data_IF_347386036762
#
_entry.id   IF_347386036762
#
_cell.length_a   1.000
_cell.length_b   1.000
_cell.length_c   1.000
_cell.angle_alpha   90.00
_cell.angle_beta   90.00
_cell.angle_gamma   90.00
#
_symmetry.space_group_name_H-M   'P 1'
#
loop_
_entity.id
_entity.type
_entity.pdbx_description
1 polymer ?
#
# COMPACT_ATOMS: atom_id res chain seq x y z
N UNK A 1 10.09 -15.70 13.43
CA UNK A 1 10.10 -14.91 12.49
C UNK A 1 8.75 -15.26 11.98
N UNK A 2 7.61 -14.46 12.32
CA UNK A 2 6.30 -14.72 12.06
C UNK A 2 6.11 -15.16 10.45
N UNK A 3 6.49 -14.57 9.94
CA UNK A 3 7.10 -14.75 8.00
C UNK A 3 7.12 -16.21 7.88
N UNK A 4 7.57 -16.80 8.61
CA UNK A 4 8.14 -18.46 8.60
C UNK A 4 6.70 -19.33 8.65
N UNK A 5 5.54 -18.72 9.46
CA UNK A 5 4.29 -19.81 9.87
C UNK A 5 2.98 -19.52 8.87
N UNK A 6 3.43 -18.52 7.41
CA UNK A 6 2.24 -17.93 7.07
C UNK A 6 2.55 -18.12 5.78
N UNK A 7 1.94 -18.38 4.45
CA UNK A 7 1.80 -18.39 3.47
C UNK A 7 1.82 -16.71 2.84
N UNK A 8 0.45 -16.05 3.07
CA UNK A 8 0.73 -14.60 2.40
C UNK A 8 0.96 -13.77 3.48
N UNK A 9 1.40 -12.70 3.31
CA UNK A 9 1.96 -11.25 4.48
C UNK A 9 1.09 -10.73 3.77
N UNK A 10 0.52 -9.61 4.73
CA UNK A 10 -0.90 -8.04 4.25
C UNK A 10 -0.07 -7.03 5.10
N UNK A 11 0.47 -6.24 4.23
CA UNK A 11 0.98 -5.19 5.71
C UNK A 11 -0.35 -3.65 4.70
N UNK A 12 -0.77 -3.23 6.05
CA UNK A 12 -1.67 -2.19 6.27
C UNK A 12 -1.23 -1.18 6.89
N UNK A 13 0.12 -0.78 6.95
CA UNK A 13 0.63 0.47 7.57
C UNK A 13 0.25 1.33 6.84
N UNK A 14 0.20 2.43 8.07
CA UNK A 14 -0.09 4.11 7.54
C UNK A 14 1.03 4.29 6.81
N UNK A 15 0.70 5.89 6.54
CA UNK A 15 1.45 6.65 5.54
C UNK A 15 2.85 6.93 6.33
N UNK A 16 2.78 7.08 7.54
CA UNK A 16 4.73 7.69 7.88
C UNK A 16 4.83 6.25 7.71
N UNK A 17 4.84 4.97 7.60
CA UNK A 17 5.18 3.65 7.74
C UNK A 17 5.77 2.93 6.78
N UNK A 18 4.96 3.73 5.35
CA UNK A 18 5.18 3.30 4.08
C UNK A 18 6.77 2.77 4.07
N UNK A 19 7.88 3.48 4.23
CA UNK A 19 9.05 3.63 3.93
C UNK A 19 9.56 2.18 4.84
N UNK A 20 9.08 1.78 5.98
CA UNK A 20 9.45 1.01 6.55
C UNK A 20 9.00 -0.60 6.13
N UNK A 21 8.22 -0.64 4.89
CA UNK A 21 7.94 -1.93 4.43
C UNK A 21 9.24 -2.63 3.29
N UNK A 22 10.36 -1.62 3.31
CA UNK A 22 11.82 -2.04 3.11
C UNK A 22 12.00 -4.04 4.51
N UNK A 23 11.65 -3.52 5.76
CA UNK A 23 12.24 -4.59 6.85
C UNK A 23 10.69 -5.86 6.22
N UNK A 24 9.81 -5.50 5.74
CA UNK A 24 9.12 -6.63 5.66
C UNK A 24 9.57 -7.27 4.47
N UNK A 25 10.12 -6.99 3.34
CA UNK A 25 10.75 -6.98 2.47
C UNK A 25 11.69 -7.67 2.31
N UNK A 26 12.76 -7.40 3.19
CA UNK A 26 13.72 -8.16 3.58
C UNK A 26 13.86 -9.59 4.40
N UNK A 27 12.79 -9.29 5.72
CA UNK A 27 12.11 -10.69 6.06
C UNK A 27 10.97 -11.65 4.98
N UNK A 28 10.76 -11.16 3.83
CA UNK A 28 10.22 -11.91 3.16
C UNK A 28 11.00 -12.66 2.62
N UNK A 29 12.57 -12.06 1.80
CA UNK A 29 13.37 -12.89 1.14
C UNK A 29 14.06 -14.03 2.22
N UNK A 30 14.15 -13.47 3.24
CA UNK A 30 15.05 -14.38 4.22
C UNK A 30 14.39 -15.87 4.12
N UNK A 31 13.38 -15.88 4.39
CA UNK A 31 12.23 -16.97 3.85
C UNK A 31 11.88 -17.53 2.83
N UNK A 32 11.70 -17.06 1.83
CA UNK A 32 11.50 -17.35 0.49
C UNK A 32 12.79 -18.09 -0.23
N UNK A 33 13.93 -18.30 0.50
CA UNK A 33 14.81 -18.87 0.02
C UNK A 33 14.77 -20.07 0.69
N UNK A 34 14.23 -20.81 1.50
CA UNK A 34 14.14 -22.20 2.42
C UNK A 34 13.06 -22.81 2.00
N UNK A 35 13.10 -24.24 1.27
CA UNK A 35 12.08 -24.80 0.93
C UNK A 35 10.84 -25.52 1.89
N UNK A 36 11.49 -25.58 3.01
CA UNK A 36 10.72 -25.29 3.75
C UNK A 36 9.12 -24.25 4.45
N UNK A 37 9.90 -23.24 3.74
CA UNK A 37 8.59 -21.93 4.04
C UNK A 37 8.00 -22.27 2.90
N UNK A 38 6.29 -21.70 3.33
CA UNK A 38 5.41 -22.01 1.60
C UNK A 38 5.18 -20.47 1.23
N UNK A 39 5.80 -19.94 1.69
CA UNK A 39 5.59 -17.72 1.24
C UNK A 39 4.74 -18.06 -0.03
N UNK A 40 3.84 -17.52 -0.37
CA UNK A 40 2.97 -17.29 -1.80
C UNK A 40 3.11 -15.72 -2.06
N UNK A 41 2.46 -15.10 -1.08
CA UNK A 41 2.24 -13.89 -2.01
C UNK A 41 2.34 -12.81 -0.85
N UNK A 42 2.55 -11.33 -1.20
CA UNK A 42 3.04 -10.33 -0.45
C UNK A 42 2.12 -9.39 -0.92
N UNK A 43 1.50 -8.71 -0.37
CA UNK A 43 0.09 -7.41 -0.30
C UNK A 43 1.37 -5.92 0.65
N UNK A 44 1.73 -5.57 -0.35
CA UNK A 44 1.82 -4.18 0.58
C UNK A 44 0.96 -2.77 0.36
N UNK A 45 1.60 -2.22 0.93
CA UNK A 45 0.15 -0.88 2.13
C UNK A 45 -0.43 -0.39 1.07
N UNK A 46 -0.79 -0.35 -0.29
CA UNK A 46 -1.50 0.43 -1.41
C UNK A 46 -2.74 0.54 -1.55
N UNK A 47 -3.30 0.10 -1.07
CA UNK A 47 -5.39 0.23 -0.33
C UNK A 47 -5.54 1.67 -1.00
N UNK A 48 -5.60 1.82 -2.29
CA UNK A 48 -5.66 3.22 -2.52
C UNK A 48 -5.65 3.52 -4.24
N UNK A 49 -5.48 5.11 -4.98
CA UNK A 49 -5.16 5.17 -6.12
C UNK A 49 -4.07 4.12 -6.14
N UNK A 50 -4.00 4.08 -7.97
CA UNK A 50 -2.95 3.46 -8.75
C UNK A 50 -1.81 4.33 -8.33
N UNK A 51 -0.87 4.12 -7.79
CA UNK A 51 0.17 5.49 -7.98
C UNK A 51 1.17 5.41 -9.02
N UNK A 52 1.76 4.45 -9.94
CA UNK A 52 1.98 4.36 -11.18
C UNK A 52 1.45 5.07 -12.30
N UNK A 53 -0.13 5.22 -12.54
CA UNK A 53 -0.56 5.94 -13.19
C UNK A 53 -1.51 7.09 -12.70
N UNK A 54 -1.27 7.69 -11.58
CA UNK A 54 -1.61 8.87 -11.04
C UNK A 54 -0.94 10.02 -11.38
N UNK A 55 -1.24 11.11 -11.83
CA UNK A 55 -0.76 12.66 -12.15
C UNK A 55 -0.65 13.28 -10.71
N UNK A 56 -0.53 12.84 -9.55
CA UNK A 56 -0.09 13.73 -7.89
C UNK A 56 0.21 14.85 -8.07
N UNK A 57 -0.23 15.68 -7.45
CA UNK A 57 0.47 16.85 -7.17
C UNK A 57 0.75 16.64 -5.32
N UNK A 58 1.31 18.00 -5.13
CA UNK A 58 2.08 18.09 -3.86
C UNK A 58 0.14 18.60 -2.40
N UNK A 59 0.37 17.95 -1.38
CA UNK A 59 1.00 17.12 -0.83
C UNK A 59 1.41 15.78 -0.91
N UNK A 60 0.84 15.12 -2.21
CA UNK A 60 0.56 13.62 -2.01
C UNK A 60 1.81 12.86 -2.77
N UNK A 61 1.81 13.87 -3.48
CA UNK A 61 2.83 13.05 -4.50
C UNK A 61 3.86 12.49 -3.97
N UNK A 62 4.60 13.30 -2.60
CA UNK A 62 5.62 12.27 -1.79
C UNK A 62 5.37 10.70 -1.73
N UNK A 63 3.97 10.84 -1.01
CA UNK A 63 3.47 9.28 -0.77
C UNK A 63 3.59 8.42 -1.92
N UNK A 64 3.05 8.80 -2.99
CA UNK A 64 2.93 7.80 -3.99
C UNK A 64 4.00 7.51 -4.31
N UNK A 65 5.45 8.66 -4.44
CA UNK A 65 6.74 8.12 -4.67
C UNK A 65 7.38 7.22 -3.54
N UNK A 66 7.36 7.17 -2.70
CA UNK A 66 7.35 6.15 -1.82
C UNK A 66 6.84 4.97 -2.07
N UNK A 67 5.44 4.92 -2.31
CA UNK A 67 4.87 3.32 -2.63
C UNK A 67 5.39 2.89 -3.64
N UNK A 68 5.36 4.00 -5.04
CA UNK A 68 5.93 3.59 -6.09
C UNK A 68 7.27 2.89 -6.03
N UNK A 69 8.39 3.26 -5.16
CA UNK A 69 9.14 2.83 -5.07
C UNK A 69 9.60 1.62 -3.91
N UNK A 70 8.81 1.26 -3.50
CA UNK A 70 8.07 -0.15 -2.53
C UNK A 70 7.98 -1.24 -3.81
N UNK A 71 6.90 -0.81 -4.55
CA UNK A 71 6.91 -1.82 -5.69
C UNK A 71 7.90 -1.88 -6.62
N UNK A 72 8.70 -0.63 -6.40
CA UNK A 72 10.14 -1.25 -7.09
C UNK A 72 10.99 -2.29 -7.06
N UNK A 73 11.38 -1.84 -5.70
CA UNK A 73 12.15 -3.08 -4.45
C UNK A 73 11.42 -4.57 -4.38
N UNK A 74 10.04 -4.60 -4.11
CA UNK A 74 9.79 -5.96 -4.61
C UNK A 74 9.55 -6.22 -5.60
N UNK A 75 9.84 -5.65 -6.92
CA UNK A 75 9.92 -6.38 -7.87
C UNK A 75 11.31 -6.63 -8.52
N UNK A 76 12.59 -6.40 -7.79
CA UNK A 76 14.10 -6.13 -7.76
C UNK A 76 14.09 -7.61 -7.35
N UNK A 77 13.47 -7.54 -6.31
CA UNK A 77 13.60 -8.62 -4.94
C UNK A 77 12.64 -10.16 -5.52
N UNK A 78 12.65 -9.98 -6.77
CA UNK A 78 11.68 -11.33 -7.35
C UNK A 78 10.48 -11.70 -6.00
N UNK A 79 9.73 -11.15 -5.33
CA UNK A 79 9.10 -11.28 -4.23
C UNK A 79 7.50 -11.51 -4.87
N UNK A 80 6.66 -12.52 -5.31
CA UNK A 80 5.17 -12.89 -5.72
C UNK A 80 4.50 -11.19 -5.12
N UNK A 81 3.90 -10.88 -5.77
CA UNK A 81 3.25 -9.81 -5.35
C UNK A 81 1.97 -9.75 -5.40
N UNK A 82 1.03 -8.64 -5.16
CA UNK A 82 -0.25 -8.21 -5.22
C UNK A 82 -0.85 -6.79 -5.16
N UNK A 83 -0.73 -6.01 -5.78
CA UNK A 83 -1.17 -4.16 -5.75
C UNK A 83 -2.86 -4.53 -5.83
N UNK A 84 -3.22 -3.47 -4.68
CA UNK A 84 -4.63 -3.59 -4.25
C UNK A 84 -5.27 -2.02 -4.49
N UNK A 85 -5.26 -1.62 -5.77
CA UNK A 85 -5.96 -0.56 -5.84
C UNK A 85 -7.67 -0.62 -5.34
N UNK A 86 -7.95 0.20 -4.81
CA UNK A 86 -9.89 0.12 -4.10
C UNK A 86 -9.93 1.09 -4.19
N UNK A 87 -9.08 2.10 -4.68
CA UNK A 87 -10.11 3.59 -4.90
C UNK A 87 -9.97 4.31 -3.55
N UNK A 88 -11.43 4.76 -3.50
CA UNK A 88 -11.52 6.04 -2.34
C UNK A 88 -12.31 5.28 -1.85
N UNK A 89 -11.79 5.15 0.28
CA UNK A 89 -12.83 4.16 1.16
C UNK A 89 -14.16 4.70 1.32
N UNK A 90 -15.10 4.35 0.94
CA UNK A 90 -16.74 4.76 1.23
C UNK A 90 -16.78 5.70 2.41
N UNK A 91 -16.07 5.07 3.64
CA UNK A 91 -16.34 5.28 4.89
C UNK A 91 -15.91 6.93 5.19
N UNK A 92 -14.85 7.18 4.28
CA UNK A 92 -13.87 8.10 4.43
C UNK A 92 -14.03 9.56 3.24
N UNK A 93 -14.10 8.60 2.14
CA UNK A 93 -14.81 10.02 1.36
C UNK A 93 -15.92 10.60 1.19
N UNK A 94 -17.27 9.49 0.64
CA UNK A 94 -18.39 9.42 0.49
C UNK A 94 -19.03 10.68 1.58
N UNK A 95 -18.59 10.59 3.22
CA UNK A 95 -19.30 11.66 3.96
C UNK A 95 -18.94 13.40 3.83
N UNK A 96 -17.89 13.68 3.22
CA UNK A 96 -17.21 14.67 2.54
C UNK A 96 -17.37 15.11 0.69
N UNK A 97 -17.27 13.88 0.44
CA UNK A 97 -17.40 13.92 -1.30
C UNK A 97 -16.06 14.32 -1.46
N UNK A 98 -14.94 14.23 -0.67
CA UNK A 98 -13.50 13.71 -0.61
C UNK A 98 -12.88 15.73 -0.78
N UNK A 99 -13.77 16.65 -0.14
CA UNK A 99 -13.53 17.73 -0.02
C UNK A 99 -12.94 17.79 1.39
N UNK A 100 -11.73 18.45 1.23
CA UNK A 100 -10.68 18.57 2.84
C UNK A 100 -11.43 19.26 3.42
N UNK A 101 -11.06 18.76 5.04
CA UNK A 101 -11.75 20.02 6.37
C UNK A 101 -13.10 20.12 6.04
N UNK A 102 -14.36 19.51 5.44
CA UNK A 102 -15.49 19.43 4.95
C UNK A 102 -15.77 18.61 6.41
N UNK A 103 -17.02 18.78 7.20
CA UNK A 103 -17.90 17.94 8.03
C UNK A 103 -18.85 17.04 7.43
N UNK A 104 -19.31 17.87 6.31
CA UNK A 104 -20.43 17.05 5.52
C UNK A 104 -20.18 17.00 4.24
N UNK A 105 -21.26 16.93 3.24
CA UNK A 105 -21.54 17.24 1.62
C UNK A 105 -22.43 18.77 1.81
N UNK A 106 -21.02 19.65 0.62
CA UNK A 106 -21.87 20.90 0.51
C UNK A 106 -23.84 20.85 0.45
N UNK A 107 -24.35 21.47 1.30
CA UNK A 107 -25.90 21.81 1.40
C UNK A 107 -26.65 23.28 -0.16
N UNK A 108 -25.57 23.30 -0.26
CA UNK A 108 -25.51 24.76 -1.48
C UNK A 108 -26.12 24.39 -2.52
N UNK A 109 -27.46 24.72 -3.07
CA UNK A 109 -28.25 24.86 -4.42
C UNK A 109 -26.84 25.31 -4.98
N UNK A 110 -26.97 24.19 -6.30
CA UNK A 110 -26.23 24.74 -7.75
C UNK A 110 -27.28 25.50 -8.65
#
# INVERSE_FOLDING_TARGET
MAIKQVDVVISTVGSGQISDQVNIISAIKEVGHIKRFNFRRFFPSEFGMDVDRAHAVDPIKTVFATKAKIRRTIEVEHIPYTIISNNFFAGYFLPTLGQARASGPSREKI
#
